data_IF_340457000944
#
_entry.id   IF_340457000944
#
_cell.length_a   1.000
_cell.length_b   1.000
_cell.length_c   1.000
_cell.angle_alpha   90.00
_cell.angle_beta   90.00
_cell.angle_gamma   90.00
#
_symmetry.space_group_name_H-M   'P 1'
#
loop_
_entity.id
_entity.type
_entity.pdbx_description
1 polymer ?
#
# COMPACT_ATOMS: atom_id res chain seq x y z
N UNK A 1 -16.21 -2.08 13.97
CA UNK A 1 -16.07 -0.70 15.06
C UNK A 1 -17.23 -0.23 15.89
N UNK A 2 -16.92 0.74 16.98
CA UNK A 2 -17.26 1.19 17.78
C UNK A 2 -17.64 2.38 16.84
N UNK A 3 -18.13 2.62 15.78
CA UNK A 3 -17.88 3.84 14.55
C UNK A 3 -19.54 4.74 15.34
N UNK A 4 -20.26 4.59 15.79
CA UNK A 4 -20.90 4.92 16.38
C UNK A 4 -21.17 6.14 17.88
N UNK A 5 -19.85 6.11 18.07
CA UNK A 5 -19.41 7.01 19.23
C UNK A 5 -18.16 7.83 18.75
N UNK A 6 -18.15 7.96 16.81
CA UNK A 6 -17.08 9.03 16.49
C UNK A 6 -18.02 10.08 15.75
N UNK A 7 -18.06 11.45 15.69
CA UNK A 7 -18.46 12.39 14.66
C UNK A 7 -17.20 12.05 12.87
N UNK A 8 -18.61 10.58 12.53
CA UNK A 8 -17.77 10.14 11.20
C UNK A 8 -17.53 11.16 9.66
N UNK A 9 -18.87 11.90 9.90
CA UNK A 9 -18.70 13.02 9.00
C UNK A 9 -17.29 14.09 9.53
N UNK A 10 -16.54 14.28 10.28
CA UNK A 10 -15.92 14.30 10.44
C UNK A 10 -14.08 14.01 9.54
N UNK A 11 -14.49 13.07 9.42
CA UNK A 11 -13.52 11.89 8.80
C UNK A 11 -13.09 12.10 6.97
N UNK A 12 -12.99 13.46 6.98
CA UNK A 12 -12.82 13.69 5.57
C UNK A 12 -11.38 13.27 5.13
N UNK A 13 -11.57 12.22 3.45
CA UNK A 13 -10.29 11.63 3.05
C UNK A 13 -9.30 12.70 2.34
N UNK A 14 -8.03 12.66 2.54
CA UNK A 14 -7.50 13.63 1.29
C UNK A 14 -8.48 13.54 0.13
N UNK A 15 -8.03 14.85 -0.60
CA UNK A 15 -9.01 15.37 -2.08
C UNK A 15 -8.18 14.39 -3.05
N UNK A 16 -6.62 13.40 -3.26
CA UNK A 16 -6.64 12.81 -4.35
C UNK A 16 -6.96 11.45 -3.82
N UNK A 17 -7.53 10.84 -2.19
CA UNK A 17 -7.25 9.59 -2.74
C UNK A 17 -9.24 9.33 -2.42
N UNK A 18 -10.08 9.84 -2.96
CA UNK A 18 -11.61 9.46 -2.72
C UNK A 18 -12.34 9.94 -4.16
N UNK A 19 -12.71 9.17 -4.94
CA UNK A 19 -13.65 9.38 -5.90
C UNK A 19 -14.58 9.68 -6.13
N UNK A 20 -15.23 8.67 -4.87
CA UNK A 20 -16.44 8.87 -4.99
C UNK A 20 -16.96 9.18 -3.33
N UNK A 21 -17.22 9.89 -2.77
CA UNK A 21 -17.92 10.60 -1.62
C UNK A 21 -19.41 9.96 -0.96
N UNK A 22 -19.66 9.72 0.32
CA UNK A 22 -18.08 9.74 1.12
C UNK A 22 -17.67 8.51 1.13
N UNK A 23 -16.16 8.48 1.65
CA UNK A 23 -15.36 7.84 1.95
C UNK A 23 -15.08 7.30 3.29
N UNK A 24 -14.86 5.50 3.61
CA UNK A 24 -14.47 4.96 4.32
C UNK A 24 -13.49 4.08 4.74
N UNK A 25 -12.97 4.04 5.86
CA UNK A 25 -11.60 3.16 5.65
C UNK A 25 -12.53 1.81 6.73
N UNK A 26 -11.86 0.81 6.65
CA UNK A 26 -11.68 -0.79 7.07
C UNK A 26 -10.81 -1.35 6.99
N UNK A 27 -10.62 -2.59 8.05
CA UNK A 27 -9.53 -3.30 8.13
C UNK A 27 -10.27 -4.78 7.87
N UNK A 28 -9.99 -5.43 6.90
CA UNK A 28 -10.09 -6.80 6.39
C UNK A 28 -9.72 -8.09 7.15
N UNK A 29 -7.79 -7.55 7.58
CA UNK A 29 -6.96 -8.37 7.89
C UNK A 29 -6.25 -7.37 8.76
N UNK A 30 -5.14 -8.57 9.34
CA UNK A 30 -3.84 -8.02 10.59
C UNK A 30 -2.83 -8.96 10.58
N UNK A 31 -1.77 -8.12 10.39
CA UNK A 31 -0.30 -8.60 10.44
C UNK A 31 -0.27 -9.07 8.67
N UNK A 32 1.51 -9.06 8.94
CA UNK A 32 1.90 -9.69 7.22
C UNK A 32 3.05 -10.40 7.25
N UNK A 33 3.28 -11.63 6.74
CA UNK A 33 4.56 -12.39 6.76
C UNK A 33 5.69 -12.05 6.63
N UNK A 34 5.61 -10.75 5.49
CA UNK A 34 6.60 -10.51 4.91
C UNK A 34 8.06 -9.63 5.63
N UNK A 35 9.05 -9.71 5.27
CA UNK A 35 10.18 -9.23 6.74
C UNK A 35 10.70 -8.06 5.74
N UNK A 36 10.51 -7.05 5.07
CA UNK A 36 10.89 -6.11 4.33
C UNK A 36 11.66 -5.22 5.55
N UNK A 37 12.94 -4.86 5.08
CA UNK A 37 13.64 -4.59 6.40
C UNK A 37 13.25 -2.81 6.58
N UNK A 38 12.64 -2.01 6.15
CA UNK A 38 11.96 -0.72 6.11
C UNK A 38 11.01 -1.15 6.78
N UNK A 39 9.66 -2.00 6.90
CA UNK A 39 8.86 -2.02 7.53
C UNK A 39 8.82 -2.33 9.24
N UNK A 40 7.74 -1.86 9.64
CA UNK A 40 7.65 -2.40 11.42
C UNK A 40 6.57 -3.18 11.67
N UNK A 41 6.79 -4.52 11.88
CA UNK A 41 5.60 -5.46 12.99
C UNK A 41 5.41 -5.19 13.77
N UNK A 42 5.83 -4.52 14.74
CA UNK A 42 5.11 -3.86 15.81
C UNK A 42 3.99 -3.55 16.26
N UNK A 43 3.03 -3.39 15.52
CA UNK A 43 1.32 -2.86 15.70
C UNK A 43 1.03 -4.12 15.49
N UNK A 44 0.94 -5.07 13.99
CA UNK A 44 0.49 -6.24 13.99
C UNK A 44 1.11 -7.32 13.83
N UNK A 45 1.85 -7.21 13.97
CA UNK A 45 3.12 -8.64 14.04
C UNK A 45 2.92 -9.25 13.22
N UNK A 46 3.72 -10.31 12.82
CA UNK A 46 3.86 -11.18 11.36
C UNK A 46 3.04 -11.92 11.36
N UNK A 47 1.81 -12.47 12.01
CA UNK A 47 1.54 -13.66 11.93
C UNK A 47 -0.29 -12.81 10.98
N UNK A 48 -0.71 -13.38 10.31
CA UNK A 48 -1.69 -13.00 9.16
C UNK A 48 -2.81 -13.53 9.65
N UNK A 49 -4.30 -12.72 10.48
CA UNK A 49 -4.99 -12.66 11.05
C UNK A 49 -6.35 -12.27 9.97
N UNK A 50 -7.14 -12.92 9.53
CA UNK A 50 -8.49 -12.44 8.40
C UNK A 50 -9.51 -12.77 9.69
N UNK A 51 -10.60 -11.65 8.80
CA UNK A 51 -11.99 -11.94 9.09
C UNK A 51 -12.86 -12.50 8.07
N UNK A 52 -13.57 -13.49 8.32
CA UNK A 52 -14.39 -14.07 7.76
C UNK A 52 -15.12 -12.95 6.27
N UNK A 53 -15.59 -14.22 5.26
CA UNK A 53 -15.69 -13.44 4.09
C UNK A 53 -17.01 -12.46 4.37
N UNK A 54 -18.35 -12.92 5.16
CA UNK A 54 -19.37 -12.65 5.55
C UNK A 54 -19.52 -11.25 6.46
N UNK A 55 -18.46 -11.27 7.50
CA UNK A 55 -18.06 -10.45 8.27
C UNK A 55 -17.53 -9.66 7.66
N UNK A 56 -17.00 -9.05 6.95
CA UNK A 56 -16.32 -8.08 5.83
C UNK A 56 -17.42 -7.66 5.56
N UNK A 57 -18.22 -8.65 4.64
CA UNK A 57 -19.36 -7.56 3.65
C UNK A 57 -20.88 -7.14 4.76
N UNK A 58 -20.75 -7.61 6.07
CA UNK A 58 -21.62 -6.84 6.94
C UNK A 58 -21.16 -5.71 7.52
N UNK A 59 -19.96 -5.38 7.61
CA UNK A 59 -19.34 -3.86 8.01
C UNK A 59 -19.39 -3.39 6.27
N UNK A 60 -19.03 -4.03 5.21
CA UNK A 60 -19.47 -2.73 4.11
C UNK A 60 -20.73 -2.54 3.95
N UNK A 61 -21.62 -3.71 4.17
CA UNK A 61 -23.03 -2.87 4.23
C UNK A 61 -23.50 -1.74 6.03
N UNK A 62 -23.05 -1.99 6.73
CA UNK A 62 -23.02 -0.91 7.97
C UNK A 62 -22.57 0.26 7.10
N UNK A 63 -21.37 0.41 6.06
CA UNK A 63 -20.76 1.86 5.89
C UNK A 63 -22.19 2.39 4.96
N UNK A 64 -22.75 1.63 4.30
CA UNK A 64 -23.16 1.73 3.41
C UNK A 64 -24.23 2.11 3.39
N UNK A 65 -25.17 1.60 4.51
CA UNK A 65 -26.87 1.72 4.93
C UNK A 65 -26.50 3.07 6.41
N UNK A 66 -25.54 2.93 7.10
CA UNK A 66 -25.49 4.09 8.08
C UNK A 66 -24.80 5.10 8.32
N UNK A 67 -23.84 5.23 7.62
CA UNK A 67 -23.14 6.08 7.13
C UNK A 67 -22.70 6.83 5.59
N UNK A 68 -23.66 5.97 4.94
CA UNK A 68 -23.85 6.49 3.25
C UNK A 68 -22.68 6.02 2.68
N UNK A 69 -21.83 5.09 2.84
CA UNK A 69 -20.34 5.74 2.06
C UNK A 69 -20.73 4.77 0.74
N UNK A 70 -19.84 5.68 -0.41
CA UNK A 70 -20.15 5.72 -1.77
C UNK A 70 -18.48 4.80 -1.85
N UNK A 71 -17.59 5.04 -1.15
CA UNK A 71 -16.02 4.35 -1.54
C UNK A 71 -15.58 3.79 -0.13
N UNK A 72 -14.70 2.86 -0.02
CA UNK A 72 -14.33 2.10 1.41
C UNK A 72 -13.23 1.53 0.91
N UNK A 73 -12.10 2.17 1.36
CA UNK A 73 -10.81 1.93 1.69
C UNK A 73 -10.52 0.83 2.72
N UNK A 74 -10.02 -0.59 1.66
CA UNK A 74 -9.41 -1.38 2.58
C UNK A 74 -7.96 -1.24 2.73
N UNK A 75 -7.58 -0.76 4.29
CA UNK A 75 -6.15 -0.47 4.91
C UNK A 75 -5.28 -1.59 5.51
N UNK A 76 -5.63 -2.60 4.67
CA UNK A 76 -4.73 -3.89 5.36
C UNK A 76 -3.30 -3.69 5.50
N UNK A 77 -2.58 -4.13 5.98
CA UNK A 77 -1.33 -4.16 6.16
C UNK A 77 -0.45 -5.16 4.67
N UNK A 78 -1.91 -5.87 4.28
CA UNK A 78 -1.57 -6.93 3.02
C UNK A 78 -3.46 -7.22 2.92
N UNK A 79 -3.59 -7.25 1.53
CA UNK A 79 -5.41 -7.67 1.01
C UNK A 79 -4.90 -8.80 0.52
N UNK A 80 -4.20 -9.09 -0.08
CA UNK A 80 -3.57 -10.04 -1.30
C UNK A 80 -3.29 -11.72 -0.80
N UNK A 81 -2.61 -11.71 0.25
CA UNK A 81 -1.99 -12.83 1.05
C UNK A 81 -2.85 -14.10 0.61
N UNK A 82 -3.80 -14.34 0.93
CA UNK A 82 -4.48 -15.41 0.32
C UNK A 82 -5.88 -15.18 -0.93
N UNK A 83 -5.15 -15.67 -1.45
CA UNK A 83 -6.02 -15.70 -3.23
C UNK A 83 -7.22 -16.24 -2.66
N UNK A 84 -8.02 -17.14 -2.26
CA UNK A 84 -8.95 -18.44 -2.06
C UNK A 84 -10.00 -17.04 -1.27
N UNK A 85 -9.51 -16.64 -0.38
CA UNK A 85 -10.25 -15.31 1.25
C UNK A 85 -10.63 -14.34 0.01
N UNK A 86 -9.94 -13.73 -0.80
CA UNK A 86 -9.81 -12.66 -1.71
C UNK A 86 -11.17 -13.15 -2.84
N UNK A 87 -11.12 -14.44 -3.13
CA UNK A 87 -12.15 -14.92 -4.02
C UNK A 87 -13.68 -15.12 -3.70
N UNK A 88 -13.52 -15.44 -2.05
CA UNK A 88 -14.44 -15.73 -1.22
C UNK A 88 -15.26 -14.46 -1.23
N UNK A 89 -14.17 -12.83 -1.08
CA UNK A 89 -14.95 -12.04 -0.21
C UNK A 89 -15.48 -11.26 -1.29
N UNK A 90 -14.60 -11.68 -2.89
CA UNK A 90 -15.94 -10.66 -4.12
C UNK A 90 -16.86 -11.80 -4.22
N UNK A 91 -16.82 -12.65 -4.19
CA UNK A 91 -18.36 -13.86 -4.41
C UNK A 91 -19.46 -13.09 -2.90
N UNK A 92 -19.13 -13.30 -1.86
CA UNK A 92 -19.79 -12.28 -0.97
C UNK A 92 -20.86 -11.35 -1.24
N UNK A 93 -19.39 -10.43 -2.05
CA UNK A 93 -20.23 -8.94 -2.07
C UNK A 93 -21.21 -9.24 -3.33
N UNK A 94 -20.93 -10.05 -4.32
CA UNK A 94 -21.46 -10.80 -5.65
C UNK A 94 -22.70 -10.95 -5.43
N UNK A 95 -22.86 -12.16 -4.25
CA UNK A 95 -23.82 -12.90 -3.68
C UNK A 95 -24.80 -11.89 -3.34
N UNK A 96 -24.47 -11.26 -2.08
CA UNK A 96 -25.39 -9.92 -1.23
C UNK A 96 -25.82 -8.99 -2.09
N UNK A 97 -25.25 -8.66 -3.94
CA UNK A 97 -25.24 -7.58 -4.39
C UNK A 97 -25.00 -6.18 -3.91
N UNK A 98 -23.96 -6.16 -3.59
CA UNK A 98 -23.68 -5.02 -2.53
C UNK A 98 -23.06 -4.56 -3.79
N UNK A 99 -23.30 -2.88 -3.91
CA UNK A 99 -23.04 -1.77 -4.94
C UNK A 99 -23.12 -0.49 -3.93
N UNK A 100 -20.65 -0.55 -3.95
CA UNK A 100 -19.81 0.01 -3.47
C UNK A 100 -18.83 0.35 -4.23
N UNK A 101 -17.94 1.18 -4.36
CA UNK A 101 -16.75 1.26 -4.76
C UNK A 101 -15.41 1.05 -3.72
N UNK A 102 -14.82 0.42 -4.07
CA UNK A 102 -13.69 0.12 -3.00
C UNK A 102 -12.32 -0.06 -3.91
N UNK A 103 -11.28 0.02 -2.37
CA UNK A 103 -9.69 -0.25 -2.88
C UNK A 103 -9.25 -0.58 -2.12
N UNK A 104 -8.11 -1.12 -2.56
CA UNK A 104 -6.99 -1.72 -1.86
C UNK A 104 -5.74 -2.24 -1.80
N UNK A 105 -4.80 -2.56 -1.04
CA UNK A 105 -3.18 -2.80 -1.42
C UNK A 105 -2.60 -4.04 -1.90
N UNK A 106 -2.06 -4.15 -3.03
CA UNK A 106 -1.95 -5.60 -3.83
C UNK A 106 -0.27 -5.71 -3.67
N UNK A 107 -0.11 -7.05 -3.61
CA UNK A 107 1.15 -7.22 -3.88
C UNK A 107 1.95 -7.60 -4.95
N UNK A 108 2.75 -7.20 -5.48
CA UNK A 108 3.07 -8.01 -7.09
C UNK A 108 3.05 -9.65 -7.24
N UNK A 109 3.96 -10.58 -6.03
CA UNK A 109 4.22 -11.74 -6.36
C UNK A 109 2.76 -12.31 -5.39
N UNK A 110 1.59 -11.55 -5.29
CA UNK A 110 0.35 -12.49 -4.84
C UNK A 110 -0.68 -12.26 -5.48
N UNK A 111 -0.75 -11.12 -6.37
CA UNK A 111 -1.90 -10.92 -7.42
C UNK A 111 -1.61 -11.31 -8.86
N UNK A 112 -3.28 -12.09 -9.74
CA UNK A 112 -3.20 -12.24 -10.83
C UNK A 112 -3.77 -11.63 -11.42
N UNK A 113 -4.06 -11.70 -13.01
CA UNK A 113 -4.89 -11.05 -13.80
C UNK A 113 -6.40 -11.36 -13.68
N UNK A 114 -6.49 -12.86 -13.48
CA UNK A 114 -8.10 -12.86 -13.18
C UNK A 114 -8.73 -12.60 -11.79
N UNK A 115 -8.26 -12.82 -10.76
CA UNK A 115 -8.64 -11.81 -9.64
C UNK A 115 -8.40 -10.57 -9.44
N UNK A 116 -7.92 -9.81 -10.77
CA UNK A 116 -7.76 -8.48 -11.15
C UNK A 116 -9.75 -8.07 -11.73
N UNK A 117 -9.76 -8.72 -12.44
CA UNK A 117 -11.18 -8.36 -13.14
C UNK A 117 -12.23 -9.07 -12.07
N UNK A 118 -11.80 -10.54 -11.51
CA UNK A 118 -13.35 -10.41 -10.29
C UNK A 118 -13.21 -9.31 -9.34
N UNK A 119 -12.14 -8.65 -9.02
CA UNK A 119 -12.72 -7.74 -7.86
C UNK A 119 -12.77 -6.10 -8.73
N UNK A 120 -12.93 -6.00 -10.14
CA UNK A 120 -13.38 -5.41 -10.38
C UNK A 120 -14.72 -5.36 -10.81
N UNK A 121 -14.97 -6.33 -11.12
CA UNK A 121 -16.80 -7.12 -10.82
C UNK A 121 -17.12 -6.56 -9.73
N UNK A 122 -16.68 -6.85 -8.63
CA UNK A 122 -17.32 -6.65 -7.10
C UNK A 122 -16.74 -5.27 -6.74
N UNK A 123 -16.46 -4.21 -8.01
CA UNK A 123 -16.96 -2.74 -7.38
C UNK A 123 -15.47 -2.58 -7.25
N UNK A 124 -14.58 -3.16 -7.27
CA UNK A 124 -12.98 -2.23 -7.35
C UNK A 124 -12.72 -1.71 -7.93
N UNK A 125 -12.71 -0.18 -7.74
CA UNK A 125 -12.22 0.51 -8.82
C UNK A 125 -10.13 1.03 -8.85
N UNK A 126 -9.76 1.01 -7.95
CA UNK A 126 -8.68 1.18 -7.68
C UNK A 126 -7.73 0.22 -7.22
N UNK A 127 -6.34 -0.16 -7.17
CA UNK A 127 -5.47 -0.86 -6.48
C UNK A 127 -4.69 -0.14 -6.46
N UNK A 128 -3.81 -0.05 -4.92
CA UNK A 128 -2.48 0.37 -4.67
C UNK A 128 -1.57 -0.72 -4.29
N UNK A 129 -0.07 -0.54 -5.35
CA UNK A 129 0.81 -1.11 -5.56
C UNK A 129 2.21 -0.74 -4.44
N UNK A 130 2.52 -1.04 -3.61
CA UNK A 130 3.69 -1.28 -3.14
C UNK A 130 5.06 -1.67 -4.19
N UNK A 131 5.20 -0.82 -5.35
CA UNK A 131 6.43 -0.95 -5.62
C UNK A 131 8.17 -0.57 -5.22
N UNK A 132 7.67 0.13 -4.44
CA UNK A 132 9.29 0.86 -3.55
C UNK A 132 10.26 1.19 -4.08
N UNK A 133 10.96 0.79 -5.13
CA UNK A 133 12.12 0.56 -6.00
C UNK A 133 11.93 0.46 -7.30
N UNK A 134 12.37 0.76 -8.03
CA UNK A 134 12.95 0.59 -9.34
C UNK A 134 14.29 -0.18 -9.71
N UNK A 135 14.87 -0.40 -9.47
CA UNK A 135 16.31 -1.66 -9.39
C UNK A 135 15.69 -2.31 -7.98
N UNK A 136 16.16 -3.84 -9.22
CA UNK A 136 16.11 -4.95 -8.60
C UNK A 136 17.11 -5.38 -7.55
N UNK A 137 18.48 -4.63 -7.25
CA UNK A 137 19.57 -4.75 -5.85
C UNK A 137 18.63 -3.85 -4.80
N UNK A 138 18.13 -2.99 -4.67
CA UNK A 138 17.73 -2.12 -3.75
C UNK A 138 16.53 -3.15 -3.38
N UNK A 139 15.55 -3.78 -4.46
CA UNK A 139 14.72 -4.36 -3.95
C UNK A 139 14.40 -5.76 -2.98
N UNK A 140 15.67 -6.33 -3.66
CA UNK A 140 16.79 -7.41 -2.94
C UNK A 140 16.97 -7.16 -1.57
N UNK A 141 17.59 -5.87 -1.59
CA UNK A 141 18.36 -5.47 0.05
C UNK A 141 17.46 -4.91 1.05
N UNK A 142 16.09 -4.27 0.63
CA UNK A 142 15.26 -4.00 1.30
C UNK A 142 14.41 -5.44 1.30
N UNK A 143 14.58 -6.45 1.03
CA UNK A 143 14.03 -7.88 1.46
C UNK A 143 12.36 -7.71 0.71
N UNK A 144 11.91 -6.79 -0.10
CA UNK A 144 10.64 -6.94 -0.88
C UNK A 144 10.16 -8.27 -1.42
N UNK A 145 11.07 -8.75 -1.99
CA UNK A 145 10.42 -10.52 -2.16
C UNK A 145 9.43 -9.93 -3.61
N UNK A 146 9.88 -8.87 -4.41
CA UNK A 146 9.52 -9.08 -5.99
C UNK A 146 10.48 -8.46 -6.92
N UNK A 147 9.97 -8.18 -8.05
CA UNK A 147 10.94 -7.98 -9.14
C UNK A 147 10.44 -7.02 -9.94
N UNK A 148 11.63 -6.14 -10.64
CA UNK A 148 10.49 -4.89 -11.44
C UNK A 148 9.18 -5.88 -12.62
N UNK A 149 9.65 -6.83 -13.20
CA UNK A 149 8.99 -7.16 -13.88
C UNK A 149 7.45 -7.91 -13.72
N UNK A 150 7.70 -8.40 -12.40
CA UNK A 150 6.27 -8.52 -11.63
C UNK A 150 5.66 -7.61 -11.27
N UNK A 151 6.24 -6.39 -10.46
CA UNK A 151 5.81 -4.41 -10.25
C UNK A 151 4.58 -4.70 -11.83
N UNK A 152 5.89 -4.63 -12.91
CA UNK A 152 5.31 -4.12 -13.95
C UNK A 152 4.32 -4.72 -14.60
N UNK A 153 4.13 -6.31 -14.61
CA UNK A 153 2.92 -7.27 -15.00
C UNK A 153 1.94 -7.41 -14.02
N UNK A 154 1.91 -6.99 -12.64
CA UNK A 154 0.58 -6.66 -12.16
C UNK A 154 0.28 -5.05 -12.48
N UNK A 155 0.72 -3.80 -12.90
CA UNK A 155 0.14 -2.49 -13.36
C UNK A 155 -0.14 -2.93 -14.52
N UNK A 156 0.24 -3.67 -15.49
CA UNK A 156 -0.30 -3.85 -16.74
C UNK A 156 -1.86 -4.59 -16.75
N UNK A 157 -1.60 -5.68 -15.51
CA UNK A 157 -2.96 -6.49 -15.80
C UNK A 157 -4.17 -5.33 -14.87
N UNK A 158 -3.54 -4.82 -13.97
CA UNK A 158 -5.04 -3.89 -13.59
C UNK A 158 -5.34 -2.64 -14.48
N UNK A 159 -4.35 -2.54 -15.14
CA UNK A 159 -5.20 -1.10 -16.25
C UNK A 159 -5.69 -1.74 -17.35
N UNK A 160 -5.44 -3.15 -17.86
CA UNK A 160 -6.19 -4.07 -18.90
C UNK A 160 -7.53 -4.15 -17.93
N UNK A 161 -7.45 -4.81 -16.85
CA UNK A 161 -8.74 -4.63 -16.13
C UNK A 161 -9.98 -3.61 -15.73
N UNK A 162 -9.38 -2.42 -15.97
CA UNK A 162 -9.91 -1.27 -16.25
C UNK A 162 -9.89 -1.15 -14.55
N UNK A 163 -9.10 -1.14 -13.80
CA UNK A 163 -8.70 -0.33 -12.67
C UNK A 163 -7.80 0.40 -12.86
N UNK A 164 -7.92 1.46 -11.43
CA UNK A 164 -6.77 2.33 -11.77
C UNK A 164 -5.06 2.43 -10.59
N UNK A 165 -4.66 1.84 -11.11
CA UNK A 165 -3.24 1.50 -10.55
C UNK A 165 -2.78 2.63 -10.16
N UNK A 166 -2.73 2.60 -8.94
CA UNK A 166 -1.68 3.29 -8.30
C UNK A 166 -0.20 2.97 -7.84
N UNK A 167 0.66 3.33 -7.60
CA UNK A 167 2.04 2.78 -7.38
C UNK A 167 2.59 3.96 -6.21
N UNK A 168 3.30 3.07 -5.20
CA UNK A 168 3.68 4.24 -3.70
C UNK A 168 5.78 3.19 -4.30
N UNK A 169 6.30 4.10 -4.16
CA UNK A 169 7.55 4.01 -3.95
C UNK A 169 8.28 5.15 -3.02
N UNK A 170 9.62 4.59 -2.63
CA UNK A 170 10.44 4.70 -1.54
C UNK A 170 11.71 5.30 -2.33
N UNK A 171 12.01 6.60 -2.24
CA UNK A 171 13.69 6.69 -2.28
C UNK A 171 14.29 7.56 -1.38
N UNK A 172 15.57 6.91 -1.50
CA UNK A 172 16.45 7.15 0.49
C UNK A 172 16.91 5.85 0.63
N UNK A 173 16.57 4.78 -0.28
CA UNK A 173 17.06 3.42 1.03
C UNK A 173 18.46 3.14 1.20
N UNK A 174 18.85 2.21 2.34
CA UNK A 174 20.07 2.21 2.83
C UNK A 174 20.93 2.39 1.52
N UNK A 175 20.80 1.67 0.45
CA UNK A 175 21.89 1.24 -0.51
C UNK A 175 21.28 2.51 -1.65
N UNK A 176 20.72 2.90 -2.13
CA UNK A 176 20.53 3.56 -3.02
C UNK A 176 21.92 4.59 -3.36
N UNK A 177 21.98 5.07 -4.76
CA UNK A 177 22.09 5.85 -5.14
C UNK A 177 21.93 7.05 -6.16
N UNK A 178 22.47 8.51 -6.33
CA UNK A 178 21.41 9.02 -7.58
C UNK A 178 21.23 8.37 -8.49
N UNK A 179 21.84 7.80 -9.40
CA UNK A 179 21.21 6.97 -10.61
C UNK A 179 20.48 5.41 -10.32
N UNK A 180 20.63 4.88 -9.39
CA UNK A 180 19.54 4.10 -8.50
C UNK A 180 18.05 4.49 -8.57
N UNK A 181 18.00 6.12 -8.36
CA UNK A 181 17.10 6.91 -7.86
C UNK A 181 16.54 7.40 -8.90
N UNK A 182 17.38 7.23 -10.21
CA UNK A 182 16.74 7.65 -11.35
C UNK A 182 16.03 6.50 -12.07
N UNK A 183 17.10 5.52 -11.93
CA UNK A 183 16.30 4.08 -12.75
C UNK A 183 14.95 3.96 -11.67
N UNK A 184 14.74 4.40 -10.71
CA UNK A 184 13.64 4.00 -10.16
C UNK A 184 12.32 4.96 -10.54
N UNK A 185 12.66 6.09 -10.39
CA UNK A 185 11.83 7.26 -11.84
C UNK A 185 11.73 6.85 -13.05
N UNK A 186 12.54 6.87 -14.05
CA UNK A 186 12.17 6.15 -15.51
C UNK A 186 11.78 4.60 -15.26
N UNK A 187 11.82 4.14 -13.91
CA UNK A 187 10.54 2.73 -14.28
C UNK A 187 9.26 3.16 -13.90
N UNK A 188 9.15 3.87 -12.67
CA UNK A 188 7.76 4.59 -12.77
C UNK A 188 7.04 4.92 -13.77
N UNK A 189 7.78 5.84 -14.26
CA UNK A 189 7.24 6.53 -15.65
C UNK A 189 6.89 5.68 -16.98
N UNK A 190 7.54 4.41 -16.99
CA UNK A 190 7.06 3.26 -17.50
C UNK A 190 6.59 2.52 -17.48
N UNK A 191 5.51 2.45 -16.22
CA UNK A 191 4.41 1.93 -15.52
C UNK A 191 2.85 2.37 -16.37
N UNK A 192 1.50 2.06 -16.90
CA UNK A 192 0.53 2.56 -16.94
C UNK A 192 -0.19 2.65 -15.50
N UNK A 193 0.53 3.20 -14.66
CA UNK A 193 -0.15 3.82 -13.28
C UNK A 193 -1.40 5.16 -14.05
N UNK A 194 -2.23 5.09 -12.92
CA UNK A 194 -3.21 6.79 -12.95
C UNK A 194 -2.32 7.47 -12.05
N UNK A 195 -1.73 7.06 -10.94
CA UNK A 195 -1.26 7.63 -9.48
C UNK A 195 -0.34 7.53 -9.05
N UNK A 196 0.74 8.15 -8.75
CA UNK A 196 1.88 7.76 -8.07
C UNK A 196 1.97 8.43 -6.87
N UNK A 197 2.53 7.46 -5.89
CA UNK A 197 3.09 8.27 -4.64
C UNK A 197 4.52 8.21 -4.36
N UNK A 198 5.16 9.33 -4.06
CA UNK A 198 6.84 9.27 -3.79
C UNK A 198 7.10 9.66 -2.69
N UNK A 199 7.87 8.69 -1.73
CA UNK A 199 7.66 9.26 -0.65
C UNK A 199 9.13 8.97 -0.05
N UNK A 200 10.03 9.89 0.72
CA UNK A 200 11.31 9.54 1.37
C UNK A 200 11.51 8.37 2.37
N UNK A 201 12.62 7.90 2.37
CA UNK A 201 12.53 6.78 3.83
C UNK A 201 12.87 7.04 4.70
N UNK A 202 11.92 6.98 5.57
CA UNK A 202 12.11 6.96 7.06
C UNK A 202 12.24 5.61 7.59
N UNK A 203 13.43 5.63 8.33
CA UNK A 203 13.85 4.33 9.29
C UNK A 203 13.02 4.46 10.50
N UNK A 204 11.82 3.64 10.61
CA UNK A 204 11.42 3.44 11.94
C UNK A 204 11.89 2.83 12.96
N UNK A 205 11.65 3.01 14.26
CA UNK A 205 11.75 2.26 15.45
C UNK A 205 11.02 1.64 15.45
N UNK A 206 11.58 -0.20 15.50
CA UNK A 206 11.05 -1.40 15.63
C UNK A 206 11.36 -2.46 14.14
N UNK A 207 11.21 -1.47 13.22
CA UNK A 207 12.07 -1.95 11.56
C UNK A 207 13.08 -2.53 11.97
N UNK A 208 13.73 -3.40 11.17
CA UNK A 208 15.22 -3.61 11.32
C UNK A 208 16.24 -2.56 10.58
N UNK A 209 16.10 -2.08 9.79
CA UNK A 209 16.37 -1.37 9.06
C UNK A 209 16.96 0.27 9.77
N UNK A 210 16.53 0.04 11.18
CA UNK A 210 16.50 1.46 12.06
C UNK A 210 17.89 0.90 12.54
N UNK A 211 18.26 -0.31 13.16
CA UNK A 211 19.05 -0.75 13.48
C UNK A 211 20.83 -0.47 11.89
N UNK A 212 20.15 -0.67 10.60
CA UNK A 212 21.70 -0.76 9.88
C UNK A 212 21.50 0.98 9.03
N UNK A 213 21.09 1.80 10.13
CA UNK A 213 21.23 3.30 10.05
C UNK A 213 22.74 3.74 9.77
N UNK A 214 23.11 3.13 11.19
CA UNK A 214 24.56 3.68 11.12
C UNK A 214 26.00 3.12 10.17
N UNK A 215 25.30 2.01 9.69
CA UNK A 215 26.17 1.50 8.60
C UNK A 215 25.92 2.13 7.64
N UNK A 216 24.96 2.24 6.63
CA UNK A 216 24.48 2.10 5.22
C UNK A 216 24.32 4.26 5.10
N UNK A 217 24.77 5.07 6.42
CA UNK A 217 24.26 6.77 6.15
C UNK A 217 24.43 7.12 7.67
N UNK A 218 23.71 8.24 7.52
CA UNK A 218 23.62 9.20 8.75
C UNK A 218 22.46 9.41 9.51
N UNK A 219 21.85 9.64 10.25
CA UNK A 219 20.78 10.18 10.62
C UNK A 219 21.20 11.77 10.98
N UNK A 220 19.79 12.96 10.12
CA UNK A 220 19.96 14.07 9.88
C UNK A 220 19.40 14.27 11.05
N UNK A 221 18.12 14.02 11.66
CA UNK A 221 17.95 14.87 13.11
C UNK A 221 16.99 13.51 13.53
N UNK A 222 17.34 14.13 14.73
CA UNK A 222 16.07 13.11 16.09
C UNK A 222 15.23 13.59 16.57
N UNK A 223 14.98 14.69 16.10
CA UNK A 223 13.41 15.39 16.54
C UNK A 223 12.10 14.44 15.40
N UNK A 224 11.39 13.87 16.31
CA UNK A 224 10.47 12.80 15.88
C UNK A 224 9.54 13.65 14.99
N UNK A 225 9.05 15.02 15.10
CA UNK A 225 8.34 16.19 14.20
C UNK A 225 8.64 15.98 12.90
N UNK A 226 10.18 15.39 12.22
CA UNK A 226 10.22 15.50 10.99
C UNK A 226 10.24 13.96 10.15
N UNK A 227 9.97 13.02 10.99
CA UNK A 227 9.11 11.33 10.58
C UNK A 227 8.13 11.79 9.94
N UNK A 228 7.81 12.42 9.09
CA UNK A 228 6.78 12.17 8.49
C UNK A 228 6.71 11.76 6.84
N UNK A 229 7.91 11.03 6.36
CA UNK A 229 7.80 10.57 5.31
C UNK A 229 8.21 11.54 3.91
N UNK A 230 8.20 13.18 4.23
CA UNK A 230 8.38 13.37 3.19
C UNK A 230 9.58 14.63 3.76
N UNK A 231 9.81 14.40 4.43
CA UNK A 231 11.39 15.02 4.73
C UNK A 231 12.76 13.84 5.32
N UNK A 232 13.90 14.39 4.65
CA UNK A 232 14.75 13.02 4.44
C UNK A 232 15.65 13.37 6.13
N UNK A 233 15.24 12.25 6.85
CA UNK A 233 15.24 12.39 8.41
C UNK A 233 16.71 11.13 8.35
N UNK A 234 16.67 10.18 6.96
CA UNK A 234 18.50 9.68 6.69
C UNK A 234 18.85 10.04 5.59
N UNK A 235 19.72 9.99 5.69
CA UNK A 235 20.82 10.39 4.36
C UNK A 235 21.77 8.59 4.02
N UNK A 236 21.55 8.30 3.00
CA UNK A 236 22.16 6.91 2.58
C UNK A 236 23.34 7.33 2.29
N UNK A 237 24.44 6.75 2.28
CA UNK A 237 26.19 6.99 2.14
C UNK A 237 25.80 7.68 0.06
N UNK A 238 26.71 8.79 0.70
CA UNK A 238 26.94 9.31 -1.13
C UNK A 238 25.96 10.06 -1.46
N UNK A 239 24.70 10.26 -0.69
CA UNK A 239 23.63 10.88 -1.24
C UNK A 239 23.32 12.47 -0.30
N UNK A 240 23.01 13.36 -0.21
CA UNK A 240 22.92 14.68 -0.07
C UNK A 240 20.99 14.75 0.51
N UNK A 241 20.66 16.09 1.46
CA UNK A 241 19.72 16.38 2.12
C UNK A 241 18.93 16.53 0.37
N UNK A 242 19.69 17.85 0.01
CA UNK A 242 19.19 18.81 -1.55
C UNK A 242 19.14 17.89 -2.50
N UNK A 243 19.72 16.49 -2.74
CA UNK A 243 19.47 15.70 -3.56
C UNK A 243 18.19 14.56 -3.60
N UNK A 244 17.58 14.46 -2.41
CA UNK A 244 16.54 13.94 -1.96
C UNK A 244 15.30 14.83 -1.77
N UNK A 245 15.51 15.95 -1.63
CA UNK A 245 14.19 17.19 -1.96
C UNK A 245 14.16 17.64 -3.09
#
# INVERSE_FOLDING_TARGET
PARHLLPMSSYIPQPNDGLYLPKHAMISSRGCPYRCIFCDHGTYGVSYRSFSPERIVDEMEELIHRYGAKDIAFVDSLFMLNRERVYNVVDEIQRRNVKVHWTCTVRANATTPEILQDMKRAGCWRVRLGAEAGNDDVLKFIRKEVTKDQIRAVAKAADDAGLHPKAFFMIGHPTETEERIMESIAFARSLPLTDITVQINTPLPGAEQWGLMGEHGTQATKDWGHYSFWEPVYLPNGLSKERLE
#
